data_IF_666993407717
#
_entry.id   IF_666993407717
#
_cell.length_a   1.000
_cell.length_b   1.000
_cell.length_c   1.000
_cell.angle_alpha   90.00
_cell.angle_beta   90.00
_cell.angle_gamma   90.00
#
_symmetry.space_group_name_H-M   'P 1'
#
loop_
_entity.id
_entity.type
_entity.pdbx_description
1 polymer ?
#
# COMPACT_ATOMS: atom_id res chain seq x y z
N UNK A 1 -27.68 4.33 -1.45
CA UNK A 1 -27.41 5.19 -1.15
C UNK A 1 -26.19 6.01 -1.82
N UNK A 2 -26.09 7.65 -1.99
CA UNK A 2 -25.01 7.63 -2.68
C UNK A 2 -23.75 7.71 -2.41
N UNK A 3 -23.48 7.10 -1.08
CA UNK A 3 -22.37 6.57 -1.01
C UNK A 3 -22.45 4.90 -0.60
N UNK A 4 -22.99 4.02 -1.07
CA UNK A 4 -23.09 3.17 -1.63
C UNK A 4 -21.63 2.10 -2.40
N UNK A 5 -21.03 1.52 -1.87
CA UNK A 5 -20.56 1.09 -3.11
C UNK A 5 -20.16 -0.57 -3.19
N UNK A 6 -20.43 -1.31 -4.16
CA UNK A 6 -20.64 -2.61 -4.46
C UNK A 6 -19.19 -2.93 -5.36
N UNK A 7 -18.61 -3.76 -4.07
CA UNK A 7 -16.97 -4.25 -4.04
C UNK A 7 -17.13 -6.02 -4.61
N UNK A 8 -16.26 -6.43 -5.57
CA UNK A 8 -15.76 -7.65 -6.16
C UNK A 8 -14.22 -7.58 -5.53
N UNK A 9 -13.41 -8.54 -5.12
CA UNK A 9 -12.20 -8.69 -4.72
C UNK A 9 -12.11 -9.72 -5.75
N UNK A 10 -10.33 -10.31 -6.25
CA UNK A 10 -9.93 -11.17 -7.07
C UNK A 10 -9.01 -11.23 -6.65
N UNK A 11 -8.31 -12.70 -7.08
CA UNK A 11 -7.30 -13.34 -6.27
C UNK A 11 -6.95 -13.79 -7.07
N UNK A 12 -5.61 -13.01 -8.20
CA UNK A 12 -4.73 -14.17 -9.23
C UNK A 12 -3.98 -14.75 -8.57
N UNK A 13 -3.52 -16.28 -8.56
CA UNK A 13 -2.52 -16.57 -8.42
C UNK A 13 -1.48 -16.71 -10.25
N UNK A 14 -0.67 -15.93 -10.06
CA UNK A 14 0.32 -16.38 -10.72
C UNK A 14 1.54 -16.86 -11.36
N UNK A 15 1.79 -17.36 -12.43
CA UNK A 15 3.20 -18.18 -12.43
C UNK A 15 4.13 -17.37 -13.46
N UNK A 16 5.26 -16.86 -12.98
CA UNK A 16 6.19 -16.58 -14.23
C UNK A 16 6.75 -17.72 -15.11
N UNK A 17 6.87 -18.01 -16.45
CA UNK A 17 7.26 -18.74 -16.91
C UNK A 17 8.79 -18.94 -17.27
N UNK A 18 9.43 -17.44 -17.01
CA UNK A 18 10.54 -17.07 -17.52
C UNK A 18 11.57 -17.32 -16.13
N UNK A 19 12.95 -17.29 -16.17
CA UNK A 19 13.62 -16.92 -14.87
C UNK A 19 13.29 -16.62 -13.87
N UNK A 20 13.55 -16.10 -12.29
CA UNK A 20 13.00 -14.91 -11.40
C UNK A 20 14.09 -15.01 -10.43
N UNK A 21 14.61 -13.29 -9.66
CA UNK A 21 14.57 -13.77 -8.53
C UNK A 21 13.89 -13.88 -7.32
N UNK A 22 14.45 -14.42 -6.46
CA UNK A 22 13.35 -14.24 -4.86
C UNK A 22 13.97 -13.93 -3.93
N UNK A 23 13.58 -12.99 -3.44
CA UNK A 23 14.28 -12.35 -2.30
C UNK A 23 13.59 -13.43 -0.61
N UNK A 24 15.09 -13.84 0.13
CA UNK A 24 14.41 -15.07 1.01
C UNK A 24 14.01 -14.44 2.33
N UNK A 25 13.63 -13.42 2.54
CA UNK A 25 13.05 -12.53 3.38
C UNK A 25 11.62 -12.38 3.20
N UNK A 26 11.51 -12.00 2.10
CA UNK A 26 9.85 -11.49 1.61
C UNK A 26 8.99 -12.64 1.59
N UNK A 27 9.92 -14.21 0.60
CA UNK A 27 9.47 -15.18 0.94
C UNK A 27 8.77 -16.05 2.04
N UNK A 28 9.79 -16.19 3.15
CA UNK A 28 9.33 -16.04 4.27
C UNK A 28 8.03 -15.03 5.42
N UNK A 29 8.22 -14.10 4.85
CA UNK A 29 6.88 -13.02 5.28
C UNK A 29 5.55 -13.56 4.26
N UNK A 30 5.57 -13.97 3.10
CA UNK A 30 4.27 -14.61 2.46
C UNK A 30 3.95 -15.70 2.79
N UNK A 31 4.73 -16.74 3.35
CA UNK A 31 4.57 -18.00 4.37
C UNK A 31 3.98 -17.70 5.61
N UNK A 32 4.45 -16.97 6.07
CA UNK A 32 3.83 -16.55 7.57
C UNK A 32 2.41 -15.79 7.21
N UNK A 33 2.22 -15.25 6.29
CA UNK A 33 1.16 -14.56 6.21
C UNK A 33 -0.13 -15.77 4.99
N UNK A 34 -0.06 -16.78 5.16
CA UNK A 34 -0.47 -17.95 4.71
C UNK A 34 -0.68 -17.84 3.07
N UNK A 35 0.30 -17.55 2.47
CA UNK A 35 0.45 -17.86 0.93
C UNK A 35 1.00 -18.97 0.39
N UNK A 36 -0.17 -19.66 -0.34
CA UNK A 36 0.44 -20.62 -0.89
C UNK A 36 1.30 -20.80 -2.07
N UNK A 37 2.32 -21.46 -1.94
CA UNK A 37 3.14 -21.00 -2.90
C UNK A 37 3.64 -22.63 -3.63
N UNK A 38 2.77 -24.06 -2.89
CA UNK A 38 2.34 -25.13 -3.76
C UNK A 38 1.18 -24.61 -4.71
N UNK A 39 0.16 -23.91 -4.32
CA UNK A 39 -0.53 -23.84 -5.38
C UNK A 39 -0.84 -22.91 -5.86
N UNK A 40 0.52 -21.89 -6.03
CA UNK A 40 1.25 -21.01 -6.96
C UNK A 40 1.97 -22.33 -7.91
N UNK A 41 3.32 -23.06 -7.81
CA UNK A 41 3.68 -23.99 -9.11
C UNK A 41 3.19 -24.32 -9.56
N UNK A 42 1.74 -24.86 -8.74
CA UNK A 42 0.86 -26.43 -9.01
C UNK A 42 -0.27 -25.89 -10.30
N UNK A 43 -0.65 -24.69 -10.22
CA UNK A 43 -2.08 -24.19 -10.32
C UNK A 43 -1.74 -22.60 -10.43
N UNK A 44 -0.79 -22.12 -10.49
CA UNK A 44 -0.67 -20.42 -11.13
C UNK A 44 -0.57 -20.28 -12.68
N UNK A 45 -1.87 -19.39 -13.00
CA UNK A 45 -1.44 -18.73 -14.45
C UNK A 45 -0.51 -18.38 -14.80
N UNK A 46 -0.19 -18.61 -15.84
CA UNK A 46 1.23 -18.86 -17.14
C UNK A 46 1.04 -17.49 -17.60
N UNK A 47 2.08 -17.01 -16.84
CA UNK A 47 2.57 -15.62 -17.77
C UNK A 47 4.28 -15.32 -18.12
N UNK A 48 4.57 -14.18 -19.19
CA UNK A 48 5.91 -14.25 -19.56
C UNK A 48 5.63 -12.70 -20.01
N UNK A 49 6.92 -12.32 -19.69
CA UNK A 49 7.59 -10.90 -19.12
C UNK A 49 7.92 -10.15 -20.50
N UNK A 50 8.13 -9.03 -20.67
CA UNK A 50 8.28 -8.09 -21.67
C UNK A 50 7.44 -7.94 -22.92
N UNK A 51 7.44 -7.82 -24.12
CA UNK A 51 6.83 -7.35 -25.26
C UNK A 51 6.03 -8.78 -25.43
N UNK A 52 4.94 -8.20 -26.09
CA UNK A 52 4.31 -9.60 -26.67
C UNK A 52 4.82 -10.33 -27.91
N UNK A 53 4.10 -11.70 -27.79
CA UNK A 53 4.71 -12.70 -28.76
C UNK A 53 3.80 -12.76 -29.65
N UNK A 54 4.45 -12.73 -30.88
CA UNK A 54 3.72 -12.28 -32.27
C UNK A 54 2.43 -13.33 -32.84
N UNK A 55 2.69 -14.30 -31.71
CA UNK A 55 0.99 -15.71 -31.60
C UNK A 55 -0.05 -15.42 -30.44
N UNK A 56 0.55 -14.55 -29.64
CA UNK A 56 -0.85 -14.33 -28.27
C UNK A 56 -1.61 -13.51 -28.49
N UNK A 57 -2.30 -13.41 -29.96
CA UNK A 57 -3.53 -12.44 -30.33
C UNK A 57 -4.75 -13.82 -30.04
N UNK A 58 -4.75 -14.71 -29.75
CA UNK A 58 -5.90 -15.65 -29.10
C UNK A 58 -6.05 -16.06 -28.01
N UNK A 59 -5.16 -15.70 -27.07
CA UNK A 59 -5.12 -17.16 -25.63
C UNK A 59 -5.45 -15.85 -24.90
N UNK A 60 -6.89 -16.17 -23.72
CA UNK A 60 -6.90 -15.66 -22.52
C UNK A 60 -5.90 -15.65 -22.12
N UNK A 61 -5.28 -14.70 -21.03
CA UNK A 61 -3.97 -14.47 -20.43
C UNK A 61 -4.28 -13.64 -19.45
N UNK A 62 -3.57 -13.27 -18.46
CA UNK A 62 -3.54 -12.30 -17.86
C UNK A 62 -3.31 -10.83 -18.44
N UNK A 63 -2.47 -10.94 -19.43
CA UNK A 63 -2.05 -9.81 -20.24
C UNK A 63 -2.92 -9.46 -21.10
N UNK A 64 -3.74 -10.35 -21.38
CA UNK A 64 -5.35 -9.43 -21.88
C UNK A 64 -6.53 -9.08 -20.84
N UNK A 65 -6.38 -9.77 -19.75
CA UNK A 65 -6.96 -8.64 -18.75
C UNK A 65 -6.54 -7.49 -18.55
N UNK A 66 -4.83 -7.36 -18.01
CA UNK A 66 -4.25 -6.08 -17.92
C UNK A 66 -5.10 -4.89 -18.74
N UNK A 67 -4.88 -5.58 -19.92
CA UNK A 67 -5.56 -4.77 -21.45
C UNK A 67 -6.96 -4.31 -21.80
N UNK A 68 -7.62 -5.08 -20.80
CA UNK A 68 -9.17 -4.51 -20.68
C UNK A 68 -9.03 -3.94 -19.73
N UNK A 69 -8.05 -3.74 -18.60
CA UNK A 69 -8.52 -2.70 -17.16
C UNK A 69 -8.09 -1.42 -18.22
N UNK A 70 -6.77 -1.16 -19.00
CA UNK A 70 -6.76 0.35 -19.71
C UNK A 70 -7.50 0.58 -20.63
N UNK A 71 -8.40 -0.15 -21.16
CA UNK A 71 -9.58 -0.04 -22.09
C UNK A 71 -10.72 0.56 -21.27
N UNK A 72 -11.06 -0.13 -20.27
CA UNK A 72 -12.44 0.34 -19.20
C UNK A 72 -11.94 2.40 -18.76
N UNK A 73 -10.56 2.65 -18.98
CA UNK A 73 -10.65 4.11 -19.11
C UNK A 73 -10.95 4.62 -17.10
N UNK A 74 -10.85 3.89 -16.48
CA UNK A 74 -11.32 3.55 -15.03
C UNK A 74 -9.51 4.39 -14.59
N UNK A 75 -10.56 5.27 -13.34
CA UNK A 75 -8.93 5.26 -12.02
C UNK A 75 -8.82 3.83 -11.55
N UNK A 76 -7.26 4.22 -11.77
CA UNK A 76 -6.14 3.37 -11.25
C UNK A 76 -5.96 3.77 -10.10
N UNK A 77 -6.32 2.60 -8.68
CA UNK A 77 -5.75 2.93 -7.56
C UNK A 77 -4.81 2.11 -6.84
N UNK A 78 -3.71 2.68 -6.12
CA UNK A 78 -2.51 2.00 -5.39
C UNK A 78 -2.55 2.46 -4.05
N UNK A 79 -1.47 1.67 -3.36
CA UNK A 79 -0.87 2.11 -2.01
C UNK A 79 0.83 2.30 -2.20
N UNK A 80 1.27 3.28 -2.16
CA UNK A 80 2.74 3.41 -1.99
C UNK A 80 3.14 2.26 -3.92
N UNK A 81 2.54 2.73 -4.82
CA UNK A 81 2.48 1.85 -6.00
C UNK A 81 2.91 1.85 -7.25
N UNK A 82 4.62 2.76 -6.60
CA UNK A 82 5.45 2.79 -7.76
C UNK A 82 5.56 1.17 -8.63
N UNK A 83 6.21 0.77 -7.75
CA UNK A 83 6.76 -0.73 -7.53
C UNK A 83 5.56 -1.93 -8.18
N UNK A 84 4.42 -1.64 -8.04
CA UNK A 84 3.10 -2.22 -8.68
C UNK A 84 3.05 -2.38 -9.83
N UNK A 85 3.21 -0.76 -10.48
CA UNK A 85 3.45 0.06 -12.08
C UNK A 85 4.45 -0.84 -12.47
N UNK A 86 5.72 -0.70 -11.89
CA UNK A 86 6.69 -1.03 -12.55
C UNK A 86 6.36 -2.71 -13.13
N UNK A 87 6.09 -3.35 -12.43
CA UNK A 87 5.89 -4.89 -12.43
C UNK A 87 4.87 -5.25 -13.35
N UNK A 88 3.54 -4.35 -13.35
CA UNK A 88 2.41 -4.77 -13.79
C UNK A 88 2.82 -4.11 -15.33
N UNK A 89 3.52 -2.95 -15.65
CA UNK A 89 4.28 -2.77 -16.87
C UNK A 89 4.82 -3.80 -17.96
N UNK A 90 6.26 -4.76 -16.78
CA UNK A 90 6.87 -5.48 -16.59
C UNK A 90 6.46 -7.19 -17.19
N UNK A 91 5.64 -6.97 -16.77
CA UNK A 91 4.60 -8.89 -16.57
C UNK A 91 3.47 -8.66 -17.22
N UNK A 92 2.88 -7.66 -17.80
CA UNK A 92 1.76 -7.73 -18.30
C UNK A 92 1.36 -6.73 -19.29
N UNK A 93 2.47 -5.75 -20.03
CA UNK A 93 2.08 -4.85 -20.63
C UNK A 93 3.72 -4.53 -21.88
N UNK A 94 4.58 -4.73 -21.21
CA UNK A 94 5.93 -4.43 -22.13
C UNK A 94 7.02 -4.67 -21.44
N UNK A 95 7.95 -4.39 -22.35
CA UNK A 95 9.74 -4.33 -21.55
C UNK A 95 9.99 -2.69 -21.05
N UNK A 96 9.68 -2.17 -19.55
CA UNK A 96 10.39 -1.33 -19.55
C UNK A 96 11.43 -0.54 -20.16
N UNK A 97 10.44 1.18 -20.09
CA UNK A 97 11.60 1.82 -20.83
C UNK A 97 12.83 2.17 -19.83
N UNK A 98 13.45 2.28 -20.78
CA UNK A 98 15.31 3.17 -20.46
C UNK A 98 15.07 3.70 -19.47
N UNK A 99 14.18 4.89 -19.49
CA UNK A 99 14.22 6.45 -18.84
C UNK A 99 12.82 6.67 -17.75
N UNK A 100 12.69 7.18 -16.57
CA UNK A 100 11.40 6.92 -16.14
C UNK A 100 10.43 8.25 -16.92
N UNK A 101 11.07 9.06 -18.05
CA UNK A 101 10.17 10.06 -18.65
C UNK A 101 9.31 9.22 -19.60
N UNK A 102 10.18 8.39 -20.08
CA UNK A 102 9.09 7.16 -20.97
C UNK A 102 8.66 6.53 -20.13
N UNK A 103 8.70 5.99 -18.86
CA UNK A 103 7.87 4.99 -18.05
C UNK A 103 6.66 5.95 -17.67
N UNK A 104 6.50 7.41 -17.12
CA UNK A 104 6.05 8.07 -16.68
C UNK A 104 4.74 8.58 -17.56
N UNK A 105 5.41 9.00 -19.00
CA UNK A 105 4.62 9.26 -20.18
C UNK A 105 4.06 7.96 -20.60
N UNK A 106 4.55 6.83 -20.65
CA UNK A 106 3.26 5.72 -21.34
C UNK A 106 2.36 5.42 -20.31
N UNK A 107 2.50 5.47 -18.94
CA UNK A 107 1.77 5.30 -17.89
C UNK A 107 0.57 6.84 -17.49
N UNK A 108 0.98 7.73 -18.18
CA UNK A 108 -0.40 9.04 -18.47
C UNK A 108 -1.47 8.51 -19.01
N UNK A 109 -0.70 7.98 -20.52
CA UNK A 109 -1.27 7.45 -21.39
C UNK A 109 -2.49 6.64 -21.40
N UNK A 110 -1.92 5.55 -20.89
CA UNK A 110 -2.31 4.01 -20.17
C UNK A 110 -3.83 4.42 -19.35
N UNK A 111 -3.90 5.11 -18.63
CA UNK A 111 -4.52 5.51 -17.40
C UNK A 111 -5.08 7.19 -17.37
N UNK A 112 -6.11 7.62 -18.50
CA UNK A 112 -6.47 8.61 -18.76
C UNK A 112 -7.57 9.44 -17.41
N UNK A 113 -8.06 8.45 -16.93
CA UNK A 113 -8.65 8.57 -15.33
C UNK A 113 -7.88 9.41 -14.46
N UNK A 114 -6.67 9.29 -14.54
CA UNK A 114 -5.50 9.28 -13.52
C UNK A 114 -4.99 7.68 -12.61
N UNK A 115 -4.24 7.80 -12.01
CA UNK A 115 -3.90 6.38 -11.22
C UNK A 115 -3.34 7.79 -9.60
N UNK A 116 -3.78 6.78 -8.42
CA UNK A 116 -4.06 7.98 -7.40
C UNK A 116 -3.32 6.90 -5.98
N UNK A 117 -2.23 7.37 -5.54
CA UNK A 117 -1.84 6.78 -4.40
C UNK A 117 -2.48 7.10 -2.79
N UNK A 118 -2.95 5.95 -2.42
CA UNK A 118 -3.72 6.09 -0.89
C UNK A 118 -2.42 6.54 0.03
N UNK A 119 -1.68 6.50 -0.05
CA UNK A 119 -0.51 6.31 0.93
C UNK A 119 -0.19 7.88 0.30
N UNK A 120 -0.09 8.41 -0.44
CA UNK A 120 -0.01 9.65 -0.84
C UNK A 120 -1.28 10.43 -0.45
N UNK A 121 -2.63 9.89 -0.49
CA UNK A 121 -3.84 10.64 0.02
C UNK A 121 -3.71 10.59 1.67
N UNK A 122 -2.98 9.47 2.23
CA UNK A 122 -3.45 9.65 4.13
C UNK A 122 -2.33 10.23 4.53
N UNK A 123 -1.08 10.65 3.88
CA UNK A 123 -0.46 11.32 4.19
C UNK A 123 -0.77 13.13 4.11
N UNK A 124 -0.93 13.31 2.82
CA UNK A 124 -1.08 15.05 2.67
C UNK A 124 -2.30 14.99 2.41
N UNK A 125 -3.75 14.90 1.93
CA UNK A 125 -4.64 15.04 2.23
C UNK A 125 -5.47 14.51 3.30
N UNK A 126 -5.76 13.57 3.96
CA UNK A 126 -6.48 13.28 5.09
C UNK A 126 -5.34 13.43 6.40
N UNK A 127 -3.83 13.74 5.77
CA UNK A 127 -3.04 13.99 7.56
C UNK A 127 -2.91 13.35 8.37
N UNK A 128 -2.88 12.10 8.14
CA UNK A 128 -2.91 11.02 9.12
C UNK A 128 -1.38 11.14 9.43
N UNK A 129 -1.50 10.55 10.81
CA UNK A 129 -0.07 10.69 11.82
C UNK A 129 0.51 9.31 10.91
N UNK A 130 0.19 8.39 10.65
CA UNK A 130 0.82 6.86 9.98
C UNK A 130 0.23 6.85 8.59
N UNK A 131 0.67 6.20 7.44
CA UNK A 131 0.39 6.06 6.64
C UNK A 131 0.28 4.61 5.85
N UNK A 132 0.66 3.83 6.26
CA UNK A 132 1.23 2.08 5.57
C UNK A 132 -0.78 2.10 5.87
N UNK A 133 -0.97 1.32 4.87
CA UNK A 133 -2.56 0.69 4.39
C UNK A 133 -3.16 -0.29 6.12
N UNK A 134 -2.56 -0.56 6.53
CA UNK A 134 -3.75 -1.28 7.50
C UNK A 134 -4.00 0.30 8.80
N UNK A 135 -3.25 0.84 8.84
CA UNK A 135 -3.34 2.15 9.53
C UNK A 135 -4.57 3.00 9.00
N UNK A 136 -4.12 3.55 7.93
CA UNK A 136 -4.98 3.76 7.41
C UNK A 136 -6.30 3.68 6.95
N UNK A 137 -6.59 2.41 6.35
CA UNK A 137 -7.66 1.81 6.28
C UNK A 137 -8.28 1.81 7.80
N UNK A 138 -7.93 1.03 9.07
CA UNK A 138 -8.51 1.07 10.43
C UNK A 138 -8.63 2.47 11.04
N UNK A 139 -7.97 3.31 10.15
CA UNK A 139 -8.51 4.87 10.26
C UNK A 139 -9.50 5.43 9.59
N UNK A 140 -9.98 5.34 8.74
CA UNK A 140 -11.14 5.64 7.91
C UNK A 140 -12.04 4.69 8.03
N UNK A 141 -12.47 3.57 8.55
CA UNK A 141 -13.45 2.81 8.88
C UNK A 141 -13.38 3.21 10.30
N UNK A 142 -12.94 3.33 11.36
CA UNK A 142 -13.35 3.76 12.71
C UNK A 142 -14.10 5.15 12.36
N UNK A 143 -13.65 6.28 11.50
CA UNK A 143 -14.14 7.70 11.40
C UNK A 143 -15.44 7.72 10.69
N UNK A 144 -15.76 6.29 9.77
CA UNK A 144 -16.58 6.03 9.02
C UNK A 144 -18.17 5.22 9.95
N UNK A 145 -17.53 4.64 11.17
CA UNK A 145 -18.17 4.31 11.79
C UNK A 145 -18.77 5.24 12.82
N UNK A 146 -18.36 6.35 13.04
CA UNK A 146 -18.52 7.57 14.57
C UNK A 146 -19.48 8.65 13.44
N UNK A 147 -19.22 8.81 11.70
CA UNK A 147 -19.89 9.32 11.00
C UNK A 147 -21.37 8.19 11.44
N UNK A 148 -21.24 7.25 10.42
CA UNK A 148 -22.54 6.42 10.70
C UNK A 148 -23.40 6.59 11.96
N UNK A 149 -22.79 6.40 13.32
CA UNK A 149 -23.53 6.43 14.79
C UNK A 149 -24.23 7.44 14.85
N UNK A 150 -23.66 8.85 14.44
CA UNK A 150 -24.00 10.05 14.19
C UNK A 150 -24.88 10.23 13.54
N UNK A 151 -25.54 9.40 12.39
CA UNK A 151 -26.50 9.38 11.26
C UNK A 151 -25.90 10.32 10.18
N UNK A 152 -24.80 10.65 10.11
CA UNK A 152 -24.19 11.71 9.61
C UNK A 152 -23.87 10.77 7.97
N UNK A 153 -23.33 11.43 6.84
CA UNK A 153 -23.11 10.78 5.45
C UNK A 153 -21.70 9.82 5.78
N UNK A 154 -21.58 8.77 5.25
CA UNK A 154 -20.53 7.45 5.61
C UNK A 154 -21.19 6.68 4.63
N UNK A 155 -19.71 6.04 4.28
CA UNK A 155 -19.87 5.03 3.02
C UNK A 155 -20.37 3.51 3.54
N UNK A 156 -20.84 2.97 2.65
CA UNK A 156 -21.47 1.67 2.63
C UNK A 156 -21.40 0.69 1.50
N UNK A 157 -20.32 -0.32 1.94
CA UNK A 157 -19.90 -1.20 0.98
C UNK A 157 -20.74 -2.22 1.15
N UNK A 158 -21.36 -2.79 -0.13
CA UNK A 158 -21.79 -4.36 -0.30
C UNK A 158 -21.44 -4.71 -1.32
N UNK A 159 -21.45 -6.35 -1.16
CA UNK A 159 -20.51 -7.56 -1.65
C UNK A 159 -21.84 -7.96 -2.85
N UNK A 160 -21.49 -8.63 -3.84
CA UNK A 160 -21.95 -9.75 -4.19
C UNK A 160 -22.53 -10.97 -4.16
N UNK A 161 -23.52 -11.32 -4.30
CA UNK A 161 -23.51 -12.67 -3.60
C UNK A 161 -24.08 -13.51 -4.68
N UNK A 162 -22.82 -14.69 -4.73
CA UNK A 162 -22.66 -15.41 -5.71
C UNK A 162 -23.13 -16.51 -6.16
N UNK A 163 -23.79 -17.32 -6.99
CA UNK A 163 -24.54 -18.22 -6.69
C UNK A 163 -23.81 -19.74 -6.62
N UNK A 164 -24.44 -20.81 -5.75
CA UNK A 164 -23.87 -21.63 -4.74
C UNK A 164 -22.41 -22.80 -6.03
N UNK A 165 -22.90 -22.88 -7.43
CA UNK A 165 -21.91 -23.22 -8.09
C UNK A 165 -20.34 -22.43 -8.35
N UNK A 166 -20.23 -21.27 -7.63
CA UNK A 166 -19.04 -20.56 -7.60
C UNK A 166 -18.42 -20.97 -5.90
N UNK A 167 -19.08 -21.28 -5.28
CA UNK A 167 -18.62 -21.58 -4.02
C UNK A 167 -17.05 -21.78 -3.67
N UNK A 168 -16.49 -22.80 -4.56
CA UNK A 168 -15.29 -23.43 -5.19
C UNK A 168 -14.44 -22.40 -4.99
N UNK A 169 -14.67 -21.17 -5.94
CA UNK A 169 -13.54 -20.03 -6.52
C UNK A 169 -14.06 -18.88 -5.08
N UNK A 170 -14.74 -18.88 -4.31
CA UNK A 170 -15.41 -18.05 -3.27
C UNK A 170 -14.49 -18.11 -2.14
N UNK A 171 -13.78 -17.51 -1.43
CA UNK A 171 -13.49 -17.19 -0.16
C UNK A 171 -14.26 -16.67 1.12
N UNK A 172 -14.68 -16.82 1.79
CA UNK A 172 -15.70 -15.74 2.84
C UNK A 172 -14.18 -15.54 3.86
N UNK A 173 -14.13 -14.78 4.14
CA UNK A 173 -13.23 -14.12 5.30
C UNK A 173 -13.68 -13.15 5.77
N UNK A 174 -13.51 -12.78 7.59
CA UNK A 174 -13.98 -12.15 8.49
C UNK A 174 -13.42 -10.43 8.06
N UNK A 175 -14.15 -9.38 7.89
CA UNK A 175 -13.28 -8.57 6.90
C UNK A 175 -13.31 -7.12 8.30
N UNK A 176 -13.56 -7.77 9.62
CA UNK A 176 -14.26 -7.02 10.67
C UNK A 176 -12.77 -6.90 11.50
N UNK A 177 -12.25 -6.11 12.41
CA UNK A 177 -11.45 -5.72 13.65
C UNK A 177 -11.99 -6.85 14.43
N UNK A 178 -11.27 -8.16 15.03
CA UNK A 178 -11.85 -8.00 16.30
C UNK A 178 -11.71 -7.41 17.46
N UNK A 179 -13.10 -7.15 17.91
CA UNK A 179 -13.43 -6.28 19.08
C UNK A 179 -13.02 -7.34 19.64
N UNK A 180 -11.80 -7.39 20.08
CA UNK A 180 -11.44 -7.58 21.46
C UNK A 180 -11.67 -6.55 22.39
N UNK A 181 -12.82 -7.65 22.95
CA UNK A 181 -13.74 -7.03 24.14
C UNK A 181 -12.81 -5.91 25.07
N UNK A 182 -13.10 -4.98 25.48
CA UNK A 182 -12.81 -3.75 26.17
C UNK A 182 -12.87 -4.62 27.26
N UNK A 183 -12.26 -5.63 27.83
CA UNK A 183 -11.94 -6.15 29.64
C UNK A 183 -11.10 -4.33 29.80
N UNK A 184 -12.12 -3.75 30.83
CA UNK A 184 -12.04 -3.04 31.53
C UNK A 184 -11.14 -3.21 32.90
N UNK A 185 -10.31 -4.24 32.39
CA UNK A 185 -9.34 -4.33 33.45
C UNK A 185 -8.16 -3.70 33.61
N UNK A 186 -7.79 -2.86 34.77
CA UNK A 186 -6.64 -2.17 34.87
C UNK A 186 -5.35 -3.31 35.16
N UNK A 187 -4.57 -3.57 34.19
CA UNK A 187 -3.49 -3.76 34.00
C UNK A 187 -2.79 -3.56 33.06
N UNK A 188 -1.04 -3.60 33.78
CA UNK A 188 -0.29 -3.04 32.77
C UNK A 188 -0.74 -2.60 31.16
N UNK A 189 -0.76 -1.51 31.53
CA UNK A 189 -0.37 -1.07 30.05
C UNK A 189 0.59 -0.95 28.77
N UNK A 190 0.96 -1.73 28.67
CA UNK A 190 2.26 -1.95 27.60
C UNK A 190 2.01 -1.18 26.71
N UNK A 191 3.22 -0.45 26.67
CA UNK A 191 3.51 0.65 25.51
C UNK A 191 3.29 0.05 24.14
N UNK A 192 2.98 1.39 23.49
CA UNK A 192 2.66 1.22 21.96
C UNK A 192 4.10 1.10 21.52
N UNK A 193 4.60 0.45 20.78
CA UNK A 193 5.89 0.14 19.63
C UNK A 193 6.27 1.33 19.19
N UNK A 194 6.89 2.43 19.29
CA UNK A 194 6.96 3.41 18.22
C UNK A 194 7.34 3.37 16.90
N UNK A 195 8.40 2.29 16.76
CA UNK A 195 8.92 1.92 15.72
C UNK A 195 7.72 1.69 14.51
N UNK A 196 6.66 0.77 15.24
CA UNK A 196 5.73 -0.49 14.18
C UNK A 196 4.56 1.28 14.77
N UNK A 197 4.52 1.96 15.30
CA UNK A 197 3.93 3.06 15.25
C UNK A 197 3.51 3.99 14.24
N UNK A 198 4.83 4.48 13.84
CA UNK A 198 5.44 4.69 12.52
C UNK A 198 5.35 4.36 11.29
N UNK A 199 5.53 3.43 11.19
CA UNK A 199 6.12 3.21 9.53
C UNK A 199 5.12 1.06 9.66
N UNK A 200 4.54 1.09 10.30
CA UNK A 200 3.67 -0.67 10.47
C UNK A 200 5.05 -1.78 10.36
N UNK A 201 6.28 -1.55 10.84
CA UNK A 201 7.07 -2.41 11.02
C UNK A 201 7.82 -2.12 11.89
N UNK A 202 8.51 -3.41 12.43
CA UNK A 202 9.57 -3.32 14.28
C UNK A 202 10.06 -4.44 13.45
N UNK A 203 12.05 -3.90 13.88
CA UNK A 203 12.71 -5.55 13.88
C UNK A 203 12.55 -6.32 14.68
N UNK A 204 12.00 -6.40 16.08
CA UNK A 204 11.93 -7.20 16.68
C UNK A 204 10.67 -7.92 16.18
N UNK A 205 9.55 -8.14 15.82
CA UNK A 205 8.61 -8.40 15.21
C UNK A 205 7.64 -9.03 15.99
N UNK A 206 6.95 -10.14 15.95
CA UNK A 206 6.40 -10.97 17.11
C UNK A 206 6.72 -11.12 18.57
N UNK A 207 8.09 -10.94 18.41
CA UNK A 207 9.22 -10.75 20.04
C UNK A 207 9.30 -9.35 20.37
N UNK A 208 8.51 -8.49 20.20
CA UNK A 208 8.68 -6.92 20.31
C UNK A 208 7.90 -6.87 22.17
N UNK A 209 8.56 -6.59 23.16
CA UNK A 209 7.69 -6.42 24.46
C UNK A 209 6.97 -5.06 24.30
N UNK A 210 6.73 -4.12 22.64
CA UNK A 210 5.55 -3.07 23.04
C UNK A 210 4.83 -3.77 22.41
N UNK A 211 3.31 -2.66 22.70
CA UNK A 211 2.14 -3.45 21.74
C UNK A 211 2.55 -2.89 20.30
N UNK A 212 1.81 -3.72 19.18
CA UNK A 212 1.38 -3.65 17.78
C UNK A 212 0.34 -3.70 17.27
N UNK A 213 -0.83 -3.57 18.73
CA UNK A 213 -1.95 -3.23 18.06
C UNK A 213 -2.16 -1.97 17.69
N UNK A 214 -2.90 -1.97 16.21
CA UNK A 214 -3.28 -0.73 15.53
C UNK A 214 -3.94 -0.03 15.90
N UNK A 215 -5.28 -0.29 16.98
CA UNK A 215 -6.52 0.74 17.29
C UNK A 215 -5.91 0.90 18.65
N UNK A 216 -5.30 0.61 19.28
CA UNK A 216 -4.75 1.11 20.45
C UNK A 216 -3.58 2.62 20.08
N UNK A 217 -2.71 2.29 19.03
CA UNK A 217 -1.82 3.14 18.05
C UNK A 217 -2.88 4.57 17.44
N UNK A 218 -4.17 4.00 16.94
CA UNK A 218 -5.05 4.78 16.61
C UNK A 218 -5.75 6.09 17.70
N UNK A 219 -5.65 4.84 18.71
CA UNK A 219 -6.14 5.67 20.26
C UNK A 219 -5.63 6.58 20.75
N UNK A 220 -4.10 6.57 21.05
CA UNK A 220 -3.03 7.21 21.33
C UNK A 220 -2.80 8.71 20.17
N UNK A 221 -2.63 8.24 19.22
CA UNK A 221 -2.93 9.43 17.96
C UNK A 221 -3.68 10.41 18.10
N UNK A 222 -5.14 10.08 18.19
CA UNK A 222 -6.31 10.52 18.39
C UNK A 222 -6.20 11.89 19.65
N UNK A 223 -6.01 10.89 20.71
CA UNK A 223 -6.17 11.56 22.13
C UNK A 223 -4.39 12.95 21.78
N UNK A 224 -3.39 12.63 20.91
CA UNK A 224 -2.56 13.53 20.99
C UNK A 224 -3.40 14.62 19.99
N UNK A 225 -3.77 14.36 18.90
CA UNK A 225 -4.60 15.24 18.01
C UNK A 225 -5.46 16.38 18.92
N UNK A 226 -6.04 15.80 19.42
CA UNK A 226 -7.06 16.85 20.29
C UNK A 226 -6.86 17.34 21.02
N UNK A 227 -5.54 16.92 22.13
CA UNK A 227 -4.55 17.64 22.91
C UNK A 227 -4.22 18.83 22.13
N UNK A 228 -3.57 18.33 20.50
CA UNK A 228 -3.42 19.91 19.83
C UNK A 228 -3.94 20.29 19.50
N UNK A 229 -5.16 20.29 19.05
CA UNK A 229 -6.36 21.29 18.68
C UNK A 229 -6.38 22.47 20.00
N UNK A 230 -7.17 21.42 21.01
CA UNK A 230 -7.06 22.45 22.47
C UNK A 230 -5.95 23.45 22.95
N UNK A 231 -4.88 23.04 22.60
CA UNK A 231 -3.33 23.58 22.81
C UNK A 231 -3.88 24.93 21.53
N UNK A 232 -3.89 24.66 20.48
CA UNK A 232 -3.86 25.52 19.07
C UNK A 232 -5.08 26.77 19.60
N UNK A 233 -6.30 26.04 19.78
CA UNK A 233 -7.34 26.88 20.31
C UNK A 233 -7.12 28.02 21.25
N UNK A 234 -6.70 27.42 22.70
CA UNK A 234 -6.01 28.21 23.33
C UNK A 234 -4.95 28.93 23.23
N UNK A 235 -3.77 28.94 22.00
CA UNK A 235 -3.37 30.27 21.86
C UNK A 235 -3.80 30.93 20.89
N UNK A 236 -4.76 30.71 19.53
CA UNK A 236 -5.50 31.82 18.89
C UNK A 236 -6.62 32.28 19.89
N UNK A 237 -6.67 31.94 21.47
CA UNK A 237 -7.45 32.88 21.63
C UNK A 237 -6.96 33.87 22.55
N UNK A 238 -5.60 33.24 23.07
CA UNK A 238 -4.40 34.24 23.64
C UNK A 238 -4.25 35.31 22.63
N UNK A 239 -3.67 34.90 21.23
CA UNK A 239 -3.37 36.31 20.50
C UNK A 239 -4.56 37.14 20.23
N UNK A 240 -5.87 36.52 19.84
CA UNK A 240 -6.88 37.58 19.49
C UNK A 240 -7.00 38.63 20.96
N UNK A 241 -7.30 38.17 22.01
CA UNK A 241 -7.01 38.78 23.36
C UNK A 241 -6.26 39.52 23.65
N UNK A 242 -4.77 39.01 23.03
CA UNK A 242 -3.62 40.57 22.73
C UNK A 242 -3.06 41.47 21.89
N UNK A 243 -4.44 41.52 20.80
CA UNK A 243 -4.54 42.62 19.86
C UNK A 243 -5.53 43.69 20.48
N UNK A 244 -4.65 44.88 21.13
CA UNK A 244 -4.78 45.98 22.37
C UNK A 244 -5.74 46.94 21.51
N UNK A 245 -6.74 47.28 21.77
CA UNK A 245 -7.31 48.23 22.23
C UNK A 245 -6.05 49.56 22.54
N UNK A 246 -5.52 50.17 21.94
CA UNK A 246 -5.06 51.38 21.65
C UNK A 246 -4.29 52.22 20.54
N UNK A 247 -4.73 53.25 20.13
CA UNK A 247 -4.32 53.85 19.45
C UNK A 247 -3.57 55.03 19.69
N UNK A 248 -2.45 55.34 19.64
CA UNK A 248 -1.52 56.42 19.43
C UNK A 248 -0.96 56.36 21.32
N UNK A 249 0.57 56.20 21.12
CA UNK A 249 1.45 57.45 20.58
C UNK A 249 3.52 56.96 20.81
N UNK A 250 3.72 57.35 19.98
CA UNK A 250 4.84 57.75 20.19
C UNK A 250 6.50 56.28 20.08
N UNK A 251 7.31 56.89 19.62
CA UNK A 251 8.67 56.37 19.37
C UNK A 251 9.62 55.80 20.40
N UNK A 252 10.27 54.39 20.13
CA UNK A 252 11.70 54.30 20.02
C UNK A 252 12.66 53.23 20.80
N UNK A 253 13.32 52.78 19.95
CA UNK A 253 14.31 51.60 20.67
C UNK A 253 14.25 50.17 20.06
N UNK A 254 14.88 49.56 20.04
CA UNK A 254 14.09 47.95 19.47
C UNK A 254 15.38 47.46 20.44
N UNK A 255 14.81 45.93 20.05
CA UNK A 255 15.58 44.46 20.39
C UNK A 255 14.71 43.41 19.55
N UNK A 256 15.65 42.88 19.25
CA UNK A 256 15.30 41.19 18.70
C UNK A 256 14.40 41.56 17.73
N UNK A 257 14.31 41.00 16.62
CA UNK A 257 13.55 40.14 15.46
C UNK A 257 13.46 38.86 15.90
N UNK A 258 13.01 37.73 16.71
CA UNK A 258 12.92 36.61 16.45
C UNK A 258 11.61 36.16 15.37
N UNK A 259 12.75 35.94 14.12
CA UNK A 259 11.75 35.66 12.64
C UNK A 259 11.25 34.36 12.95
N UNK A 260 9.92 34.62 13.43
CA UNK A 260 9.33 32.83 13.81
C UNK A 260 8.82 32.46 12.14
N UNK A 261 9.54 31.26 12.11
CA UNK A 261 8.75 30.70 10.47
C UNK A 261 7.91 30.40 10.47
N UNK A 262 7.10 31.31 9.49
CA UNK A 262 5.66 30.40 9.42
C UNK A 262 5.87 29.13 9.12
N UNK A 263 5.67 27.97 9.75
CA UNK A 263 5.61 26.30 9.23
C UNK A 263 4.34 26.30 8.56
N UNK A 264 4.56 26.04 7.67
CA UNK A 264 3.90 25.26 6.40
C UNK A 264 3.13 23.86 7.19
N UNK A 265 1.82 23.53 6.53
CA UNK A 265 1.45 22.77 7.91
C UNK A 265 1.54 21.78 7.35
N UNK A 266 2.73 20.95 7.87
CA UNK A 266 3.01 19.33 7.32
C UNK A 266 2.30 18.39 8.33
N UNK A 267 2.04 17.31 7.66
CA UNK A 267 1.27 16.27 8.59
C UNK A 267 1.87 16.16 9.50
N UNK A 268 1.67 15.75 11.19
CA UNK A 268 1.49 15.30 12.43
C UNK A 268 3.07 14.16 12.15
N UNK A 269 4.34 14.84 12.01
CA UNK A 269 5.61 13.46 12.25
C UNK A 269 5.93 12.87 13.64
N UNK A 270 5.72 11.69 13.64
CA UNK A 270 6.70 11.02 14.57
C UNK A 270 7.99 11.27 14.24
N UNK A 271 8.48 11.24 15.23
CA UNK A 271 10.22 11.63 15.43
C UNK A 271 10.64 10.62 14.68
N UNK A 272 11.85 10.86 13.95
CA UNK A 272 12.21 9.60 12.73
C UNK A 272 13.39 9.18 13.52
N UNK A 273 13.60 7.71 14.13
CA UNK A 273 14.80 7.13 14.97
C UNK A 273 15.60 7.61 13.23
N UNK A 274 16.70 8.18 12.92
CA UNK A 274 17.99 7.98 12.29
C UNK A 274 18.70 6.40 12.78
N UNK A 275 19.03 5.62 12.23
CA UNK A 275 19.74 4.77 12.14
C UNK A 275 21.23 4.94 11.77
N UNK A 276 22.05 4.75 11.92
CA UNK A 276 23.73 4.96 11.07
C UNK A 276 23.46 4.75 10.51
N UNK A 277 24.17 5.16 8.91
CA UNK A 277 24.09 4.01 8.01
C UNK A 277 25.17 3.44 7.57
N UNK A 278 24.48 2.06 7.12
CA UNK A 278 25.33 0.94 6.91
C UNK A 278 25.95 1.38 5.59
N UNK A 279 27.13 1.84 5.59
CA UNK A 279 27.96 2.12 4.27
C UNK A 279 27.86 0.91 3.20
N UNK A 280 27.62 2.01 1.74
CA UNK A 280 28.02 1.30 0.93
C UNK A 280 29.37 0.64 0.63
N UNK A 281 30.05 -0.48 0.78
CA UNK A 281 31.28 -1.22 0.27
C UNK A 281 30.95 -1.89 -1.14
N UNK A 282 31.03 -0.68 -2.23
CA UNK A 282 31.03 -1.78 -3.54
C UNK A 282 32.52 -2.24 -3.24
N UNK A 283 33.17 -3.56 -3.21
CA UNK A 283 34.58 -3.77 -3.61
C UNK A 283 34.38 -4.33 -5.53
N UNK A 284 35.00 -3.67 -5.90
CA UNK A 284 35.41 -4.65 -7.38
C UNK A 284 36.19 -5.97 -7.27
N UNK A 285 35.57 -7.06 -7.91
CA UNK A 285 36.81 -7.59 -7.78
C UNK A 285 36.80 -7.99 -9.21
N UNK A 286 37.89 -7.67 -10.49
CA UNK A 286 37.97 -8.50 -11.54
C UNK A 286 38.84 -9.62 -11.90
N UNK A 287 38.85 -10.78 -12.49
CA UNK A 287 39.05 -11.66 -12.75
C UNK A 287 40.48 -12.08 -12.88
N UNK A 288 41.22 -13.16 -12.07
CA UNK A 288 41.92 -13.76 -12.81
C UNK A 288 42.21 -15.79 -12.42
N UNK A 289 42.38 -16.05 -13.37
CA UNK A 289 43.48 -17.03 -13.60
C UNK A 289 43.39 -18.47 -12.87
N UNK A 290 42.92 -19.42 -13.26
CA UNK A 290 43.36 -21.10 -12.93
C UNK A 290 43.42 -21.55 -11.42
N UNK A 291 43.15 -23.17 -11.61
CA UNK A 291 44.17 -23.96 -11.02
C UNK A 291 43.04 -25.27 -10.04
N UNK A 292 41.91 -26.02 -11.09
CA UNK A 292 41.55 -27.08 -10.06
C UNK A 292 43.11 -27.90 -10.01
N UNK A 293 43.21 -29.45 -9.22
CA UNK A 293 42.18 -30.14 -8.85
C UNK A 293 41.71 -31.00 -7.17
N UNK A 294 40.68 -31.06 -7.33
CA UNK A 294 40.56 -32.41 -6.71
C UNK A 294 41.01 -32.61 -4.97
N UNK A 295 40.08 -33.47 -4.37
CA UNK A 295 40.14 -34.64 -3.61
C UNK A 295 38.93 -34.53 -2.55
N UNK A 296 38.44 -35.85 -3.25
CA UNK A 296 37.40 -37.05 -2.72
C UNK A 296 37.32 -37.21 -1.14
N UNK A 297 36.06 -37.63 -0.85
CA UNK A 297 36.04 -38.44 0.87
C UNK A 297 34.20 -38.71 0.55
N UNK A 298 34.72 -40.04 0.36
CA UNK A 298 33.82 -41.45 -0.24
C UNK A 298 32.40 -41.56 1.31
N UNK A 299 32.25 -42.79 0.82
CA UNK A 299 31.10 -43.42 1.99
C UNK A 299 29.71 -42.93 2.09
N UNK A 300 28.89 -43.75 2.28
CA UNK A 300 28.53 -45.29 1.84
C UNK A 300 26.53 -45.10 1.62
N UNK A 301 26.21 -45.85 0.92
CA UNK A 301 25.23 -46.61 0.42
C UNK A 301 24.88 -47.91 1.40
N UNK A 302 23.98 -48.10 2.01
CA UNK A 302 23.13 -49.17 2.68
C UNK A 302 21.74 -49.18 1.98
N UNK A 303 21.43 -50.36 1.07
CA UNK A 303 19.95 -50.55 0.76
C UNK A 303 19.98 -51.96 1.71
N UNK A 304 18.76 -52.10 1.90
CA UNK A 304 17.18 -52.53 1.79
C UNK A 304 16.27 -53.21 2.86
N UNK A 305 15.00 -52.74 2.87
CA UNK A 305 14.03 -54.00 3.08
C UNK A 305 12.77 -53.31 3.85
N UNK A 306 11.24 -54.19 2.99
CA UNK A 306 10.30 -54.00 3.33
C UNK A 306 9.46 -54.26 4.34
N UNK A 307 8.75 -53.40 5.23
CA UNK A 307 7.00 -54.11 5.74
C UNK A 307 6.23 -53.09 6.10
N UNK A 308 5.50 -53.03 5.67
CA UNK A 308 3.75 -52.71 6.25
C UNK A 308 3.28 -52.28 7.23
N UNK A 309 2.50 -50.86 7.00
CA UNK A 309 1.03 -50.68 7.36
C UNK A 309 1.42 -50.27 8.70
N UNK A 310 0.76 -48.54 9.12
CA UNK A 310 0.08 -48.48 10.27
C UNK A 310 -0.44 -46.70 9.69
N UNK A 311 -1.75 -46.28 9.69
CA UNK A 311 -2.60 -45.30 9.43
C UNK A 311 -2.16 -44.70 10.61
N UNK A 312 -1.52 -43.76 10.62
CA UNK A 312 -1.21 -42.06 11.66
C UNK A 312 -2.11 -41.07 11.18
N UNK A 313 -3.01 -40.56 12.32
CA UNK A 313 -3.82 -39.74 12.06
C UNK A 313 -2.67 -38.33 12.44
N UNK A 314 -2.50 -37.53 11.23
CA UNK A 314 -1.90 -36.19 11.61
C UNK A 314 -2.34 -35.11 12.85
N UNK A 315 -2.26 -35.40 14.03
CA UNK A 315 -2.54 -34.32 15.23
C UNK A 315 -1.70 -32.76 14.29
N UNK A 316 -2.81 -32.09 13.60
CA UNK A 316 -2.59 -30.73 13.04
C UNK A 316 -2.04 -29.77 14.76
N UNK A 317 -0.76 -29.59 14.64
CA UNK A 317 -0.49 -28.54 15.88
C UNK A 317 -0.83 -27.43 15.85
N UNK A 318 -2.08 -27.39 16.31
CA UNK A 318 -2.63 -25.99 16.38
C UNK A 318 -1.80 -25.09 17.20
N UNK A 319 -0.73 -24.38 16.94
CA UNK A 319 0.03 -23.03 17.37
C UNK A 319 -1.27 -22.13 17.09
N UNK A 320 -1.42 -20.80 18.67
CA UNK A 320 -1.63 -19.72 18.58
C UNK A 320 -2.00 -18.90 16.80
N UNK A 321 -3.17 -18.76 16.59
CA UNK A 321 -2.88 -17.95 15.12
C UNK A 321 -2.18 -16.97 15.60
N UNK A 322 -1.00 -16.53 14.87
CA UNK A 322 -0.32 -15.63 14.96
C UNK A 322 -1.67 -14.23 13.65
N UNK A 323 -1.30 -12.91 14.18
CA UNK A 323 -2.09 -12.07 13.45
C UNK A 323 -2.13 -12.01 12.12
N UNK A 324 -1.58 -12.74 11.72
CA UNK A 324 -0.88 -12.82 9.64
C UNK A 324 -2.16 -13.31 8.97
N UNK A 325 -3.55 -12.63 8.96
CA UNK A 325 -4.64 -12.85 8.20
C UNK A 325 -4.80 -11.76 7.23
N UNK A 326 -4.27 -10.37 7.56
CA UNK A 326 -4.93 -9.30 6.94
C UNK A 326 -4.02 -9.01 6.00
N UNK A 327 -2.41 -9.39 6.00
CA UNK A 327 -1.96 -9.03 4.16
C UNK A 327 -1.71 -10.36 3.45
N UNK A 328 -3.08 -10.25 3.08
CA UNK A 328 -3.43 -10.82 1.93
C UNK A 328 -4.02 -9.94 0.25
N UNK A 329 -3.37 -10.52 -0.75
CA UNK A 329 -3.37 -9.48 -1.94
C UNK A 329 -4.81 -8.97 -2.35
N UNK A 330 -5.93 -9.53 -1.80
CA UNK A 330 -7.15 -9.12 -2.31
C UNK A 330 -8.00 -8.42 -0.88
N UNK A 331 -7.27 -8.74 0.38
CA UNK A 331 -7.59 -7.77 1.76
C UNK A 331 -6.83 -6.77 1.19
N UNK A 332 -5.45 -6.14 0.61
CA UNK A 332 -4.78 -4.82 0.59
C UNK A 332 -5.81 -4.70 -0.19
N UNK A 333 -5.89 -4.89 -1.59
CA UNK A 333 -6.96 -3.88 -2.67
C UNK A 333 -8.39 -3.92 -2.21
N UNK A 334 -8.71 -4.39 -1.40
CA UNK A 334 -10.05 -3.85 -0.50
C UNK A 334 -9.55 -2.54 0.35
N UNK A 335 -8.73 -2.69 1.34
CA UNK A 335 -8.41 -1.72 2.22
C UNK A 335 -8.01 -0.58 0.99
N UNK A 336 -6.83 -0.75 0.14
CA UNK A 336 -7.02 0.31 -0.98
C UNK A 336 -7.86 1.35 -1.24
N UNK A 337 -8.84 0.36 -1.83
CA UNK A 337 -9.90 0.86 -2.41
C UNK A 337 -11.06 1.69 -1.34
N UNK A 338 -11.17 0.91 -0.27
CA UNK A 338 -11.78 1.36 0.80
C UNK A 338 -11.28 2.60 1.45
N UNK A 339 -9.86 2.95 1.22
CA UNK A 339 -9.38 4.51 1.55
C UNK A 339 -9.74 5.33 0.51
N UNK A 340 -9.44 5.40 -0.59
CA UNK A 340 -9.92 6.20 -1.49
C UNK A 340 -11.38 6.29 -1.76
N UNK A 341 -12.38 5.18 -1.48
CA UNK A 341 -13.99 5.80 -1.50
C UNK A 341 -13.80 6.47 -0.05
N UNK A 342 -13.56 6.17 0.58
CA UNK A 342 -13.90 7.26 1.75
C UNK A 342 -13.13 8.76 1.77
N UNK A 343 -12.04 9.05 1.10
CA UNK A 343 -11.61 10.32 1.16
C UNK A 343 -11.93 10.73 -0.08
N UNK A 344 -12.83 10.25 -0.93
CA UNK A 344 -13.56 10.91 -1.97
C UNK A 344 -14.85 11.20 -1.34
N UNK A 345 -15.53 10.37 -0.61
CA UNK A 345 -16.66 11.09 0.03
C UNK A 345 -16.50 12.40 0.82
N UNK A 346 -15.43 12.58 1.83
CA UNK A 346 -15.03 13.35 2.43
C UNK A 346 -14.76 14.79 2.03
N UNK A 347 -14.25 14.66 0.43
CA UNK A 347 -14.55 15.56 -0.54
C UNK A 347 -15.43 16.02 -0.96
N UNK A 348 -16.49 15.34 -1.61
CA UNK A 348 -17.74 15.42 -2.54
C UNK A 348 -18.86 16.34 -1.32
N UNK A 349 -18.99 15.87 0.00
CA UNK A 349 -19.32 16.94 0.61
C UNK A 349 -18.63 17.97 0.83
N UNK A 350 -17.70 18.88 0.16
CA UNK A 350 -17.35 19.76 0.61
C UNK A 350 -17.51 20.65 -0.90
N UNK A 351 -17.16 20.23 -1.86
CA UNK A 351 -17.65 20.65 -3.53
C UNK A 351 -18.55 20.42 -4.17
N UNK A 352 -19.39 21.73 -4.28
CA UNK A 352 -20.77 21.34 -5.10
C UNK A 352 -20.63 21.39 -6.39
N UNK A 353 -19.34 21.95 -7.25
CA UNK A 353 -19.14 21.76 -8.36
C UNK A 353 -18.65 20.33 -9.25
N UNK A 354 -18.91 19.10 -8.94
CA UNK A 354 -18.07 17.89 -9.16
C UNK A 354 -18.30 17.51 -10.25
N UNK A 355 -18.75 18.55 -11.22
CA UNK A 355 -19.15 17.32 -12.46
C UNK A 355 -18.49 17.37 -13.91
N UNK A 356 -17.06 17.44 -13.79
CA UNK A 356 -15.84 17.39 -14.77
C UNK A 356 -14.38 17.60 -14.62
N UNK A 357 -14.10 17.30 -13.56
CA UNK A 357 -12.89 17.02 -12.53
C UNK A 357 -13.01 15.72 -12.58
N UNK A 358 -10.86 15.39 -11.80
CA UNK A 358 -10.22 14.11 -11.47
C UNK A 358 -11.43 13.90 -10.25
N UNK A 359 -11.16 12.93 -9.66
CA UNK A 359 -11.59 12.41 -8.13
C UNK A 359 -10.89 13.21 -6.98
N UNK A 360 -9.30 13.30 -7.14
CA UNK A 360 -8.61 14.61 -6.04
C UNK A 360 -7.94 15.00 -6.76
N UNK A 361 -8.16 16.34 -7.27
CA UNK A 361 -7.32 17.35 -8.24
C UNK A 361 -6.27 17.47 -7.37
N UNK A 362 -5.88 17.34 -6.29
CA UNK A 362 -4.62 17.28 -5.19
C UNK A 362 -3.92 16.24 -5.05
N UNK A 363 -4.83 14.36 -5.55
CA UNK A 363 -3.97 13.56 -5.40
C UNK A 363 -3.57 12.81 -6.74
N UNK A 364 -4.56 13.85 -7.97
CA UNK A 364 -4.29 13.06 -9.50
C UNK A 364 -2.60 13.20 -10.12
N UNK A 365 -2.35 11.59 -10.64
CA UNK A 365 -0.88 11.41 -11.28
C UNK A 365 0.12 11.89 -9.81
N UNK A 366 -0.15 11.73 -8.91
CA UNK A 366 1.14 11.80 -7.81
C UNK A 366 1.14 10.55 -6.84
N UNK A 367 2.03 9.77 -7.11
CA UNK A 367 2.40 8.60 -6.39
C UNK A 367 3.53 9.21 -5.00
N UNK A 368 3.03 8.28 -4.02
CA UNK A 368 4.09 8.51 -2.92
C UNK A 368 5.53 7.80 -3.32
N UNK A 369 6.73 8.70 -2.83
CA UNK A 369 7.96 8.14 -2.82
C UNK A 369 8.13 8.05 -1.45
N UNK A 370 8.89 6.59 -1.01
CA UNK A 370 9.33 7.18 0.37
C UNK A 370 10.58 7.26 0.42
N UNK A 371 10.90 8.09 1.74
CA UNK A 371 12.16 8.67 1.40
C UNK A 371 11.69 10.02 0.89
N UNK A 372 11.44 10.84 -0.15
CA UNK A 372 11.08 11.91 -0.92
C UNK A 372 10.21 12.88 0.08
N UNK A 373 10.37 14.41 -0.21
CA UNK A 373 9.47 14.71 0.11
C UNK A 373 8.56 15.72 -0.80
N UNK A 374 8.44 15.06 -2.07
CA UNK A 374 7.70 15.13 -3.20
C UNK A 374 7.45 14.00 -4.03
N UNK A 375 5.93 13.60 -4.46
CA UNK A 375 5.76 12.51 -5.15
C UNK A 375 6.32 12.04 -6.70
N UNK A 376 6.29 11.63 -6.78
CA UNK A 376 6.84 11.35 -8.19
C UNK A 376 5.26 11.38 -9.19
N UNK A 377 5.23 12.71 -10.16
CA UNK A 377 4.46 13.26 -11.22
C UNK A 377 4.08 12.01 -12.82
N UNK A 378 2.92 11.77 -12.55
CA UNK A 378 3.07 10.57 -13.91
C UNK A 378 2.04 11.92 -14.63
N UNK A 379 2.93 12.08 -15.77
CA UNK A 379 2.27 12.66 -16.16
C UNK A 379 3.67 12.66 -17.72
N UNK A 380 2.94 12.63 -18.98
CA UNK A 380 4.25 13.30 -20.74
C UNK A 380 4.51 14.66 -20.13
N UNK A 381 5.55 14.60 -20.17
CA UNK A 381 6.61 16.27 -20.18
C UNK A 381 6.32 16.27 -22.10
N UNK A 382 7.12 17.77 -22.76
CA UNK A 382 6.87 17.85 -23.72
C UNK A 382 8.57 17.50 -24.36
N UNK A 383 9.29 17.45 -23.83
CA UNK A 383 10.11 16.38 -23.56
C UNK A 383 10.60 15.00 -23.91
N UNK A 384 9.73 14.53 -23.23
CA UNK A 384 9.36 12.93 -22.98
C UNK A 384 8.44 12.09 -24.30
N UNK A 385 8.81 11.21 -24.66
CA UNK A 385 8.30 10.19 -25.90
C UNK A 385 7.68 9.17 -24.76
N UNK A 386 6.78 8.84 -25.52
CA UNK A 386 5.87 7.63 -25.18
C UNK A 386 7.03 6.02 -26.10
N UNK A 387 6.95 5.00 -25.22
CA UNK A 387 8.05 4.06 -25.84
C UNK A 387 7.14 3.45 -27.26
N UNK A 388 7.97 2.80 -27.79
CA UNK A 388 7.38 2.37 -29.47
C UNK A 388 6.38 1.18 -28.87
N UNK A 389 6.28 0.05 -28.21
CA UNK A 389 5.71 -1.16 -27.93
C UNK A 389 4.61 -0.14 -27.20
N UNK A 390 4.44 0.64 -26.03
CA UNK A 390 3.51 1.92 -25.76
C UNK A 390 2.16 1.59 -26.82
N UNK A 391 3.33 3.08 -27.60
CA UNK A 391 2.39 3.38 -29.14
C UNK A 391 1.57 2.52 -29.88
N UNK A 392 2.32 1.74 -30.54
CA UNK A 392 1.64 0.58 -30.83
C UNK A 392 0.14 -0.27 -29.98
N UNK A 393 0.79 -0.66 -28.99
CA UNK A 393 0.05 -1.28 -28.18
C UNK A 393 -1.43 -0.59 -27.18
N UNK A 394 -1.36 0.76 -27.34
CA UNK A 394 -1.93 1.75 -26.83
C UNK A 394 -2.93 2.09 -28.18
N UNK A 395 -2.96 2.13 -29.32
CA UNK A 395 -3.66 1.99 -30.45
C UNK A 395 -4.45 0.69 -30.25
N UNK A 396 -3.81 -0.26 -30.59
CA UNK A 396 -4.88 -0.90 -30.75
C UNK A 396 -5.94 -1.53 -29.71
N UNK A 397 -5.15 -0.92 -28.04
CA UNK A 397 -6.47 -1.06 -27.07
C UNK A 397 -7.51 0.35 -27.45
N UNK A 398 -7.28 1.21 -27.93
CA UNK A 398 -8.44 1.86 -28.01
C UNK A 398 -9.16 2.37 -29.52
N UNK A 399 -8.60 1.72 -30.48
CA UNK A 399 -9.13 1.83 -31.39
C UNK A 399 -10.05 0.39 -31.49
N UNK A 400 -10.47 -0.36 -31.16
CA UNK A 400 -10.85 -1.86 -30.82
C UNK A 400 -12.31 -1.80 -30.04
N UNK A 401 -12.08 -0.64 -29.15
CA UNK A 401 -13.14 -0.19 -27.94
C UNK A 401 -14.32 0.25 -28.96
#
# INVERSE_FOLDING_TARGET
SENTYLCQIYNLTLLCTEDYVVEPQSVQFLVQHGFDFNKQYSQGIPYHKGNDKGNESQSLSVRTLFLELIRAKKPLILHNGLIDLVFLYQCFYAHLPETLGTFTADLSEMFPAGIYDTKYASEFETRFVASYLEYAYKKCKRENCKLRDSSGQHLTVEFYNYPANMSRYIDYRYCSLEEESHSAGGGNKVPVCEKFSAYGWCPKGVKCPQSHNIDLIIDEDDKLWEKRKKRKHKWKHRKNVKVPANAFQQESSGEKMEQAQNGEEGPPRKQSCYEPGAATGLAEITPNGEGRPVEEISMDVETETEAAGAAGKEKETHGPPSQGGTHRAGFDAFMTGYIMAYVWMLKQGKNTDAAAGPWLPDCHNKLYLSGKSVPLQIVKSLFSKSSKAHSEKIKLAWDSA
#
